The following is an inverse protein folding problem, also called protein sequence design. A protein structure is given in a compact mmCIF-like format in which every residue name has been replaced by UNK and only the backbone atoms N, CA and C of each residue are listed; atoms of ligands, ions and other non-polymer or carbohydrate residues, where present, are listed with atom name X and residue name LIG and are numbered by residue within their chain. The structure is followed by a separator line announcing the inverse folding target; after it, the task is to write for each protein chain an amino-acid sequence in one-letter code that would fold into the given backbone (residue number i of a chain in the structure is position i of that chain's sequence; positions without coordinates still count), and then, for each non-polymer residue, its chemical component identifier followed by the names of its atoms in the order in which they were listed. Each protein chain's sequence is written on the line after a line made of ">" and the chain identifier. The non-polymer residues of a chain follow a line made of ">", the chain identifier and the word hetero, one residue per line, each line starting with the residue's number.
data_IF_440610371527
#
_entry.id   IF_440610371527
#
_cell.length_a   1.000
_cell.length_b   1.000
_cell.length_c   1.000
_cell.angle_alpha   90.00
_cell.angle_beta   90.00
_cell.angle_gamma   90.00
#
_symmetry.space_group_name_H-M   'P 1'
#
loop_
_entity.id
_entity.type
_entity.pdbx_description
1 polymer ?
#
# COMPACT_ATOMS: atom_id res chain seq x y z
N UNK A 1 -4.27 -21.51 -4.94
CA UNK A 1 -4.84 -19.61 -5.10
C UNK A 1 -3.87 -18.67 -4.63
N UNK A 2 -3.76 -17.35 -5.04
CA UNK A 2 -2.39 -16.20 -4.33
C UNK A 2 -2.32 -16.70 -3.13
N UNK A 3 -2.87 -16.81 -2.37
CA UNK A 3 -2.56 -16.18 -0.72
C UNK A 3 -1.77 -17.53 -0.19
N UNK A 4 -1.79 -19.06 -0.28
CA UNK A 4 -1.38 -19.95 -0.38
C UNK A 4 0.11 -19.52 -0.76
N UNK A 5 0.42 -19.47 -1.98
CA UNK A 5 1.98 -18.88 -2.42
C UNK A 5 2.72 -17.80 -2.02
N UNK A 6 1.89 -17.26 -1.31
CA UNK A 6 2.31 -15.49 -0.50
C UNK A 6 2.78 -15.94 1.33
N UNK A 7 2.04 -16.89 2.00
CA UNK A 7 2.43 -17.30 2.78
C UNK A 7 3.67 -17.76 3.14
N UNK A 8 4.51 -18.29 2.30
CA UNK A 8 6.26 -18.12 2.61
C UNK A 8 6.81 -17.27 3.12
N UNK A 9 5.83 -15.55 2.80
CA UNK A 9 6.78 -14.23 2.55
C UNK A 9 6.29 -14.30 4.03
N UNK A 10 7.61 -13.31 4.70
CA UNK A 10 6.80 -12.80 6.06
C UNK A 10 6.11 -11.21 5.79
N UNK A 11 5.13 -10.54 6.36
CA UNK A 11 4.55 -9.29 6.25
C UNK A 11 3.58 -8.79 7.81
N UNK A 12 4.02 -7.74 7.41
CA UNK A 12 3.80 -6.63 8.30
C UNK A 12 2.20 -6.48 8.43
N UNK A 13 1.18 -6.03 9.57
CA UNK A 13 0.12 -5.94 9.00
C UNK A 13 -0.24 -4.40 9.48
N UNK A 14 -0.22 -3.71 8.20
CA UNK A 14 0.02 -2.06 8.07
C UNK A 14 -1.42 -1.83 7.58
N UNK A 15 -2.08 -2.64 6.83
CA UNK A 15 -3.65 -2.24 6.76
C UNK A 15 -4.34 -3.01 7.24
N UNK A 16 -5.06 -2.78 7.93
CA UNK A 16 -6.11 -3.33 9.35
C UNK A 16 -7.15 -4.08 8.04
N UNK A 17 -8.15 -3.37 6.82
CA UNK A 17 -9.07 -3.83 6.01
C UNK A 17 -8.91 -3.48 4.83
N UNK A 18 -9.83 -4.59 4.06
CA UNK A 18 -9.83 -4.24 2.67
C UNK A 18 -10.09 -2.75 2.26
N UNK A 19 -9.49 -2.17 1.67
CA UNK A 19 -9.42 -0.73 1.42
C UNK A 19 -11.21 -0.83 0.52
N UNK A 20 -11.96 0.14 0.08
CA UNK A 20 -13.34 -0.47 -0.56
C UNK A 20 -13.14 0.19 -2.13
N UNK A 21 -14.33 -0.35 -2.75
CA UNK A 21 -14.43 -0.47 -3.95
C UNK A 21 -15.74 -0.05 -4.28
N UNK A 22 -15.44 1.43 -4.97
CA UNK A 22 -16.45 1.79 -4.59
C UNK A 22 -17.17 2.18 -6.72
N UNK A 23 -18.14 1.80 -7.23
CA UNK A 23 -18.58 2.81 -8.43
C UNK A 23 -18.69 4.14 -8.13
N UNK A 24 -17.91 4.58 -9.33
CA UNK A 24 -18.31 6.18 -9.77
C UNK A 24 -19.16 6.34 -10.78
N UNK A 25 -20.62 6.30 -10.24
CA UNK A 25 -21.82 6.41 -11.17
C UNK A 25 -21.32 7.02 -12.10
N UNK A 26 -21.37 8.91 -11.22
CA UNK A 26 -21.43 10.04 -12.02
C UNK A 26 -20.45 9.99 -12.83
N UNK A 27 -18.83 9.38 -13.09
CA UNK A 27 -18.40 9.20 -14.00
C UNK A 27 -18.53 7.99 -15.14
N UNK A 28 -19.00 7.04 -14.72
CA UNK A 28 -19.79 5.56 -15.48
C UNK A 28 -20.56 6.17 -16.50
N UNK A 29 -21.55 7.08 -16.10
CA UNK A 29 -22.82 7.58 -17.08
C UNK A 29 -21.79 8.38 -18.19
N UNK A 30 -21.12 9.35 -17.56
CA UNK A 30 -20.38 10.00 -18.30
C UNK A 30 -19.63 9.41 -19.79
N UNK A 31 -19.04 8.47 -19.23
CA UNK A 31 -18.22 7.78 -19.99
C UNK A 31 -18.74 6.72 -20.99
N UNK A 32 -20.00 6.47 -20.82
CA UNK A 32 -20.55 5.04 -21.19
C UNK A 32 -20.00 3.70 -20.65
N UNK A 33 -19.71 3.83 -19.53
CA UNK A 33 -18.52 2.43 -19.13
C UNK A 33 -18.72 2.38 -18.01
N UNK A 34 -19.06 1.56 -16.80
CA UNK A 34 -18.55 0.92 -15.87
C UNK A 34 -17.42 1.15 -15.02
N UNK A 35 -17.08 2.52 -14.57
CA UNK A 35 -15.87 2.88 -13.59
C UNK A 35 -15.79 2.92 -12.54
N UNK A 36 -14.96 2.09 -11.92
CA UNK A 36 -14.87 1.49 -10.39
C UNK A 36 -13.36 2.15 -9.55
N UNK A 37 -13.42 2.66 -8.78
CA UNK A 37 -12.22 2.45 -7.93
C UNK A 37 -11.83 1.99 -6.76
N UNK A 38 -10.59 1.18 -6.46
CA UNK A 38 -10.23 1.30 -5.56
C UNK A 38 -9.47 2.06 -4.48
N UNK A 39 -10.40 2.01 -3.48
CA UNK A 39 -9.66 3.54 -2.69
C UNK A 39 -8.50 3.50 -1.50
N UNK A 40 -7.12 2.51 -2.60
CA UNK A 40 -5.30 2.29 -1.34
C UNK A 40 -5.73 3.98 -1.44
N UNK A 41 -6.02 4.55 -1.30
CA UNK A 41 -5.39 6.04 -0.78
C UNK A 41 -6.16 6.41 0.57
N UNK A 42 -7.24 5.73 0.87
CA UNK A 42 -7.63 5.35 2.48
C UNK A 42 -7.19 4.38 3.12
N UNK A 43 -5.47 4.18 3.08
CA UNK A 43 -4.87 3.41 3.79
C UNK A 43 -4.45 4.55 4.85
N UNK A 44 -3.90 3.88 6.66
CA UNK A 44 -3.91 5.06 7.38
C UNK A 44 -2.70 5.07 7.75
N UNK A 45 -1.76 4.98 7.01
CA UNK A 45 0.07 4.88 7.16
C UNK A 45 0.16 6.47 6.31
N UNK A 46 0.48 7.27 7.28
CA UNK A 46 1.15 8.42 6.79
C UNK A 46 0.63 9.40 5.35
N UNK A 47 -0.97 9.43 5.11
CA UNK A 47 -1.62 9.87 4.41
C UNK A 47 -1.93 8.97 3.17
N UNK A 48 -1.87 7.41 3.71
CA UNK A 48 -1.93 6.61 2.71
C UNK A 48 -1.31 6.51 1.36
N UNK A 49 -2.10 5.87 0.68
CA UNK A 49 -2.08 5.31 -0.73
C UNK A 49 -0.99 3.83 -1.08
N UNK A 50 -1.02 3.47 -2.40
CA UNK A 50 -0.35 2.15 -2.72
C UNK A 50 1.18 1.71 -2.16
N UNK A 51 1.48 2.29 -1.57
CA UNK A 51 3.11 2.35 -1.02
C UNK A 51 3.11 1.35 0.64
N UNK A 52 2.28 1.65 1.11
CA UNK A 52 2.08 0.62 2.52
C UNK A 52 1.83 -0.77 2.08
N UNK A 53 0.89 -1.25 1.04
CA UNK A 53 0.71 -2.40 0.57
C UNK A 53 2.25 -3.23 0.51
N UNK A 54 3.17 -2.49 -0.18
CA UNK A 54 4.38 -2.91 -0.44
C UNK A 54 5.47 -3.30 0.87
N UNK A 55 5.49 -1.77 1.75
CA UNK A 55 6.16 -1.98 2.53
C UNK A 55 5.92 -3.09 3.82
N UNK A 56 4.70 -3.13 4.12
CA UNK A 56 4.13 -4.57 4.96
C UNK A 56 5.25 -5.54 4.92
N UNK A 57 5.34 -6.13 3.23
CA UNK A 57 6.29 -7.17 2.71
C UNK A 57 7.89 -6.97 2.84
N UNK A 58 8.67 -5.31 2.20
CA UNK A 58 9.86 -4.99 2.55
C UNK A 58 10.46 -4.85 3.93
N UNK A 59 9.79 -4.36 4.91
CA UNK A 59 9.52 -3.87 5.99
C UNK A 59 9.89 -5.21 6.99
N UNK A 60 8.95 -6.24 6.82
CA UNK A 60 9.02 -7.71 7.39
C UNK A 60 10.48 -8.29 7.27
N UNK A 61 11.14 -8.30 5.79
CA UNK A 61 12.04 -8.91 4.95
C UNK A 61 13.30 -7.91 5.85
N UNK A 62 13.35 -6.95 5.97
CA UNK A 62 13.99 -5.51 6.61
C UNK A 62 13.98 -6.38 8.16
N UNK A 63 13.11 -6.83 9.16
CA UNK A 63 13.12 -6.58 10.60
C UNK A 63 14.10 -8.26 10.25
N UNK A 64 13.67 -9.23 9.41
CA UNK A 64 14.02 -10.40 9.31
C UNK A 64 15.48 -10.74 9.17
N UNK A 65 16.02 -9.53 8.92
CA UNK A 65 17.69 -9.59 8.22
C UNK A 65 18.10 -8.61 9.67
N UNK A 66 17.34 -8.10 10.84
CA UNK A 66 17.65 -7.86 11.35
C UNK A 66 18.67 -6.39 11.50
N UNK A 67 17.92 -5.67 10.37
CA UNK A 67 18.16 -4.21 9.76
C UNK A 67 17.46 -3.43 11.08
N UNK A 68 18.59 -2.21 11.30
CA UNK A 68 17.88 -0.99 12.09
C UNK A 68 17.79 0.14 11.46
N UNK A 69 18.10 0.36 10.17
CA UNK A 69 18.00 1.44 9.21
C UNK A 69 17.58 0.87 7.76
N UNK A 70 16.38 2.57 7.80
CA UNK A 70 15.77 2.10 6.59
C UNK A 70 16.34 2.77 5.47
N UNK A 71 16.62 2.41 4.18
CA UNK A 71 18.13 3.57 3.53
C UNK A 71 16.61 3.36 2.09
N UNK A 72 16.12 4.01 1.87
CA UNK A 72 15.21 4.49 0.12
C UNK A 72 15.02 5.59 -0.33
N UNK A 73 14.93 6.13 -1.90
CA UNK A 73 15.17 7.47 -2.53
C UNK A 73 14.02 7.64 -3.38
N UNK A 74 13.67 9.16 -3.47
CA UNK A 74 12.91 9.72 -4.32
C UNK A 74 12.91 10.69 -4.65
N UNK A 75 12.20 11.92 -5.46
CA UNK A 75 12.01 13.33 -5.56
C UNK A 75 11.47 13.69 -4.24
N UNK A 76 11.83 15.15 -4.16
CA UNK A 76 11.95 15.73 -2.47
C UNK A 76 9.94 15.52 -2.39
N UNK A 77 8.88 15.53 -3.28
CA UNK A 77 7.73 15.31 -2.89
C UNK A 77 7.40 13.52 -2.94
N UNK A 78 8.13 12.86 -2.98
CA UNK A 78 8.03 11.39 -3.07
C UNK A 78 6.99 10.52 -2.35
N UNK A 79 5.57 10.32 -2.34
CA UNK A 79 4.64 9.62 -1.38
C UNK A 79 5.28 8.37 -0.64
N UNK A 80 6.37 7.15 -1.64
CA UNK A 80 7.10 6.44 -1.48
C UNK A 80 7.89 6.88 0.13
N UNK A 81 8.78 8.08 -0.11
CA UNK A 81 9.63 8.40 0.94
C UNK A 81 8.93 9.09 2.09
N UNK A 82 7.98 9.63 2.37
CA UNK A 82 6.92 10.05 3.11
C UNK A 82 6.58 8.68 3.84
N UNK A 83 5.99 7.39 3.32
CA UNK A 83 5.27 6.35 3.52
C UNK A 83 6.45 5.62 4.11
N UNK A 84 7.70 5.25 3.86
CA UNK A 84 8.48 4.79 4.15
C UNK A 84 9.63 5.34 5.60
N UNK A 85 9.41 6.77 5.67
CA UNK A 85 9.84 6.85 6.60
C UNK A 85 8.96 6.78 7.94
N UNK A 86 7.53 7.35 7.63
CA UNK A 86 6.57 7.24 8.32
C UNK A 86 6.62 5.62 9.19
N UNK A 87 7.40 4.25 8.73
CA UNK A 87 7.20 3.50 9.18
C UNK A 87 8.32 2.87 9.78
N UNK A 88 9.54 3.39 9.57
CA UNK A 88 10.98 3.40 10.07
C UNK A 88 11.06 3.99 11.50
#
# INVERSE_FOLDING_TARGET
>A
MIKNQLARFNRLDLISAPTALEKLERLSLWADRDIYIKRDDTTTLALGGNKVRKLEYLAADALAQGADTLITAGAIQSNHVRQTAALA
#
